data_IF_137320004491
#
_entry.id   IF_137320004491
#
_cell.length_a   1.000
_cell.length_b   1.000
_cell.length_c   1.000
_cell.angle_alpha   90.00
_cell.angle_beta   90.00
_cell.angle_gamma   90.00
#
_symmetry.space_group_name_H-M   'P 1'
#
loop_
_entity.id
_entity.type
_entity.pdbx_description
1 polymer ?
#
# COMPACT_ATOMS: atom_id res chain seq x y z
N UNK A 1 0.47 29.67 -12.41
CA UNK A 1 -0.18 29.07 -11.56
C UNK A 1 -0.72 28.06 -11.99
N UNK A 2 -0.19 26.74 -11.36
CA UNK A 2 -0.57 25.71 -11.75
C UNK A 2 -2.20 25.09 -11.12
N UNK A 3 -2.75 25.05 -12.11
CA UNK A 3 -4.01 23.80 -11.43
C UNK A 3 -4.18 22.70 -10.62
N UNK A 4 -4.31 22.62 -9.18
CA UNK A 4 -4.16 21.41 -8.39
C UNK A 4 -5.54 20.18 -9.45
N UNK A 5 -5.05 19.52 -9.77
CA UNK A 5 -6.07 18.00 -10.21
C UNK A 5 -6.69 17.80 -8.85
N UNK A 6 -8.20 17.74 -9.44
CA UNK A 6 -9.26 17.38 -8.52
C UNK A 6 -8.74 16.43 -8.18
N UNK A 7 -8.90 16.20 -6.40
CA UNK A 7 -8.47 14.94 -5.77
C UNK A 7 -9.40 13.54 -6.52
N UNK A 8 -9.56 12.89 -7.02
CA UNK A 8 -10.76 12.25 -7.41
C UNK A 8 -11.13 11.32 -6.11
N UNK A 9 -12.71 11.90 -6.25
CA UNK A 9 -13.56 11.01 -5.23
C UNK A 9 -13.06 9.82 -4.10
N UNK A 10 -12.98 9.87 -2.74
CA UNK A 10 -13.48 8.37 -2.32
C UNK A 10 -14.63 7.77 -2.42
N UNK A 11 -14.20 6.70 -2.20
CA UNK A 11 -15.61 5.64 -3.13
C UNK A 11 -15.83 4.98 -1.46
N UNK A 12 -15.49 4.87 -0.55
CA UNK A 12 -15.90 4.33 0.45
C UNK A 12 -15.64 2.48 0.43
N UNK A 13 -14.50 1.98 -0.15
CA UNK A 13 -14.60 0.63 -0.94
C UNK A 13 -13.51 0.02 -0.23
N UNK A 14 -14.20 -0.76 0.86
CA UNK A 14 -13.31 -1.72 1.41
C UNK A 14 -12.89 -3.16 0.58
N UNK A 15 -12.09 -3.62 0.98
CA UNK A 15 -10.60 -4.89 0.99
C UNK A 15 -12.19 -6.16 1.02
N UNK A 16 -12.27 -7.06 0.15
CA UNK A 16 -12.88 -8.93 0.28
C UNK A 16 -11.78 -9.00 1.65
N UNK A 17 -12.61 -9.86 2.90
CA UNK A 17 -11.99 -10.33 3.20
C UNK A 17 -10.77 -11.05 3.39
N UNK A 18 -10.56 -11.95 2.27
CA UNK A 18 -10.17 -13.19 1.61
C UNK A 18 -8.29 -12.16 1.11
N UNK A 19 -8.39 -11.09 0.73
CA UNK A 19 -7.51 -9.92 0.15
C UNK A 19 -7.07 -9.69 1.91
N UNK A 20 -7.55 -9.24 2.54
CA UNK A 20 -7.24 -8.88 3.76
C UNK A 20 -6.07 -9.76 4.71
N UNK A 21 -6.52 -10.78 4.47
CA UNK A 21 -6.32 -12.65 4.35
C UNK A 21 -4.78 -12.81 3.94
N UNK A 22 -4.93 -12.43 2.77
CA UNK A 22 -3.67 -12.56 1.73
C UNK A 22 -2.73 -11.72 1.88
N UNK A 23 -2.88 -10.33 2.23
CA UNK A 23 -2.27 -9.71 2.55
C UNK A 23 -1.53 -9.50 4.15
N UNK A 24 -2.60 -10.17 5.27
CA UNK A 24 -1.95 -10.20 6.22
C UNK A 24 -0.74 -11.35 5.96
N UNK A 25 -1.22 -12.64 5.69
CA UNK A 25 -0.30 -13.64 5.61
C UNK A 25 1.11 -13.21 4.76
N UNK A 26 1.18 -12.67 3.73
CA UNK A 26 2.44 -12.10 2.85
C UNK A 26 3.27 -10.88 4.05
N UNK A 27 2.23 -9.83 5.15
CA UNK A 27 3.01 -9.43 6.29
C UNK A 27 3.92 -10.07 7.30
N UNK A 28 3.10 -11.31 7.48
CA UNK A 28 3.11 -12.01 8.51
C UNK A 28 5.36 -13.33 8.04
N UNK A 29 4.84 -13.44 6.83
CA UNK A 29 6.35 -13.84 6.09
C UNK A 29 7.52 -13.27 5.74
N UNK A 30 6.89 -11.70 5.36
CA UNK A 30 8.23 -11.03 5.51
C UNK A 30 8.89 -9.77 6.19
N UNK A 31 7.84 -10.25 7.55
CA UNK A 31 8.26 -9.52 9.07
C UNK A 31 7.82 -7.82 9.30
N UNK A 32 6.97 -7.56 8.60
CA UNK A 32 6.58 -6.63 8.49
C UNK A 32 4.73 -6.45 9.08
N UNK A 33 4.41 -5.71 9.85
CA UNK A 33 3.33 -5.17 10.06
C UNK A 33 1.97 -4.47 9.39
N UNK A 34 1.21 -5.25 8.97
CA UNK A 34 -0.04 -4.53 8.43
C UNK A 34 -0.87 -4.14 9.53
N UNK A 35 -1.16 -2.91 8.93
CA UNK A 35 -2.49 -1.81 9.81
C UNK A 35 -3.61 -1.36 8.86
N UNK A 36 -4.69 -1.76 9.21
CA UNK A 36 -5.73 -1.09 8.46
C UNK A 36 -5.91 -0.29 8.87
N UNK A 37 -6.39 1.08 8.34
CA UNK A 37 -6.40 2.82 8.13
C UNK A 37 -7.76 3.13 7.81
N UNK A 38 -8.82 3.67 8.42
CA UNK A 38 -9.85 4.44 7.81
C UNK A 38 -9.42 5.75 7.66
N UNK A 39 -9.57 5.89 6.38
CA UNK A 39 -8.59 7.52 6.23
C UNK A 39 -10.00 7.93 5.61
N UNK A 40 -10.37 9.44 6.21
CA UNK A 40 -11.59 10.19 5.36
C UNK A 40 -10.51 11.12 4.91
N UNK A 41 -11.57 11.76 3.63
CA UNK A 41 -11.53 12.78 3.15
C UNK A 41 -12.53 14.17 3.65
N UNK A 42 -11.57 15.00 3.67
CA UNK A 42 -12.32 16.31 4.98
C UNK A 42 -13.70 16.59 4.14
N UNK A 43 -14.28 16.36 2.65
CA UNK A 43 -15.44 17.03 2.11
C UNK A 43 -16.56 16.01 1.57
N UNK A 44 -16.62 14.55 1.76
CA UNK A 44 -17.22 13.55 1.97
C UNK A 44 -17.43 12.12 3.10
N UNK A 45 -18.71 12.05 3.77
CA UNK A 45 -18.40 11.18 4.64
C UNK A 45 -18.35 10.19 4.18
N UNK A 46 -17.53 8.94 3.65
CA UNK A 46 -17.21 7.71 2.71
C UNK A 46 -15.98 7.49 3.69
N UNK A 47 -15.19 7.03 4.32
CA UNK A 47 -14.30 6.50 4.98
C UNK A 47 -13.86 5.30 4.02
N UNK A 48 -11.95 5.36 3.46
CA UNK A 48 -11.89 4.78 2.78
C UNK A 48 -10.80 3.68 3.39
N UNK A 49 -10.96 2.32 3.39
CA UNK A 49 -9.92 1.21 3.70
C UNK A 49 -8.78 0.94 3.24
N UNK A 50 -7.70 1.88 3.64
CA UNK A 50 -6.25 1.74 3.52
C UNK A 50 -5.38 0.88 4.13
N UNK A 51 -4.79 -0.04 3.58
CA UNK A 51 -3.96 -0.72 4.23
C UNK A 51 -2.47 -0.11 3.86
N UNK A 52 -2.24 -0.45 5.67
CA UNK A 52 -0.29 0.56 5.53
C UNK A 52 0.67 -0.45 5.68
N UNK A 53 1.62 -1.00 5.07
CA UNK A 53 2.49 -1.62 5.61
C UNK A 53 4.04 -1.26 6.45
N UNK A 54 3.90 -1.73 7.47
CA UNK A 54 4.90 -0.56 8.35
C UNK A 54 6.11 -1.99 9.16
N UNK A 55 7.61 -1.25 9.27
CA UNK A 55 8.90 -2.36 9.23
C UNK A 55 8.45 -2.12 11.07
N UNK A 56 8.70 -3.38 11.35
CA UNK A 56 8.67 -3.78 12.68
C UNK A 56 9.47 -3.09 13.72
N UNK A 57 10.57 -2.80 13.37
CA UNK A 57 12.12 -2.09 14.17
C UNK A 57 11.53 -0.53 14.59
N UNK A 58 11.19 0.46 13.67
CA UNK A 58 10.51 1.54 13.82
C UNK A 58 9.24 2.20 13.13
N UNK A 59 8.31 0.85 13.57
CA UNK A 59 6.86 1.07 12.98
C UNK A 59 6.78 2.35 12.15
N UNK A 60 7.71 2.45 11.13
CA UNK A 60 7.73 3.32 10.08
C UNK A 60 6.80 3.06 8.72
N UNK A 61 5.64 3.45 8.16
CA UNK A 61 5.20 3.30 7.44
C UNK A 61 5.76 3.30 6.04
N UNK A 62 5.98 2.28 5.04
CA UNK A 62 6.62 2.71 3.74
C UNK A 62 5.68 1.73 2.74
N UNK A 63 4.53 1.72 2.92
CA UNK A 63 3.30 1.50 1.63
C UNK A 63 2.13 1.48 2.18
N UNK A 64 1.30 2.11 1.10
CA UNK A 64 0.32 2.26 1.24
C UNK A 64 -0.80 1.53 0.03
N UNK A 65 -1.58 1.11 0.55
CA UNK A 65 -1.99 0.13 -0.64
C UNK A 65 -4.20 0.52 0.14
N UNK A 66 -4.43 1.16 -1.15
CA UNK A 66 -6.21 1.36 -0.96
C UNK A 66 -6.69 0.86 -2.44
N UNK A 67 -8.01 0.50 -2.71
CA UNK A 67 -8.91 0.04 -3.91
C UNK A 67 -9.89 1.32 -4.47
N UNK A 68 -9.81 1.05 -5.96
CA UNK A 68 -11.10 1.72 -6.42
C UNK A 68 -11.63 1.04 -6.72
N UNK A 69 -12.74 1.16 -8.00
CA UNK A 69 -13.89 0.48 -8.13
C UNK A 69 -13.22 -0.20 -9.22
N UNK A 70 -12.04 -0.17 -9.51
CA UNK A 70 -11.17 -0.76 -11.00
C UNK A 70 -10.03 -1.49 -10.55
N UNK A 71 -9.79 -0.37 -9.21
CA UNK A 71 -8.11 -0.90 -9.33
C UNK A 71 -7.85 -1.20 -8.13
N UNK A 72 -6.23 -1.61 -8.09
CA UNK A 72 -5.69 -1.43 -6.24
C UNK A 72 -4.25 -0.54 -6.72
N UNK A 73 -4.78 0.51 -5.83
CA UNK A 73 -3.40 1.89 -5.86
C UNK A 73 -2.09 0.98 -4.28
N UNK A 74 -1.18 1.69 -4.92
CA UNK A 74 0.30 0.69 -4.54
C UNK A 74 0.82 2.55 -4.16
N UNK A 75 0.88 3.06 -3.19
CA UNK A 75 1.91 3.68 -3.45
C UNK A 75 3.34 3.95 -2.38
N UNK A 76 3.66 3.70 -2.47
CA UNK A 76 5.32 3.69 -2.08
C UNK A 76 5.82 4.91 -1.10
N UNK A 77 6.02 5.28 0.39
CA UNK A 77 6.12 6.23 0.78
C UNK A 77 7.64 7.46 -0.09
N UNK A 78 8.41 6.83 -0.82
CA UNK A 78 8.94 6.95 -1.66
C UNK A 78 8.77 6.41 -2.91
N UNK A 79 8.66 7.06 -3.47
CA UNK A 79 8.10 6.51 -4.94
C UNK A 79 6.95 6.91 -5.90
N UNK A 80 6.64 6.71 -6.88
CA UNK A 80 5.51 6.91 -7.54
C UNK A 80 4.22 6.24 -7.14
N UNK A 81 3.21 6.10 -7.43
CA UNK A 81 2.20 5.30 -6.93
C UNK A 81 2.11 4.24 -8.33
N UNK A 82 1.80 3.18 -7.99
CA UNK A 82 1.73 2.37 -9.04
C UNK A 82 0.41 1.56 -9.11
N UNK A 83 0.21 1.00 -10.06
CA UNK A 83 -1.80 0.24 -10.04
C UNK A 83 -1.45 -0.86 -10.78
N UNK A 84 -2.31 -1.50 -10.26
CA UNK A 84 -2.83 -3.39 -9.98
C UNK A 84 -4.01 -3.42 -10.02
N UNK A 85 -4.68 -4.88 -10.86
CA UNK A 85 -6.12 -5.75 -11.40
C UNK A 85 -6.42 -5.70 -9.76
N UNK A 86 -5.34 -6.48 -8.98
CA UNK A 86 -6.00 -7.24 -8.13
C UNK A 86 -4.85 -7.27 -6.91
N UNK A 87 -5.19 -7.37 -5.56
CA UNK A 87 -4.44 -8.09 -4.88
C UNK A 87 -3.25 -9.15 -4.85
N UNK A 88 -3.47 -10.06 -5.28
CA UNK A 88 -2.55 -10.94 -5.97
C UNK A 88 -1.36 -10.81 -6.77
N UNK A 89 -1.60 -10.34 -7.77
CA UNK A 89 -0.95 -9.05 -8.88
C UNK A 89 0.13 -8.16 -7.91
N UNK A 90 -0.84 -7.48 -7.11
CA UNK A 90 0.52 -6.77 -5.84
C UNK A 90 1.03 -7.47 -5.22
N UNK A 91 0.92 -8.92 -4.48
CA UNK A 91 1.82 -9.39 -3.68
C UNK A 91 2.74 -9.92 -4.31
N UNK A 92 2.50 -10.62 -5.42
CA UNK A 92 3.48 -11.03 -6.89
C UNK A 92 4.67 -10.07 -7.18
N UNK A 93 4.26 -8.84 -7.41
CA UNK A 93 5.45 -8.15 -7.66
C UNK A 93 6.11 -7.23 -6.50
N UNK A 94 5.21 -7.28 -5.22
CA UNK A 94 6.20 -6.73 -4.24
C UNK A 94 7.16 -7.71 -3.77
N UNK A 95 7.39 -9.09 -4.03
CA UNK A 95 8.67 -9.87 -3.74
C UNK A 95 9.64 -9.67 -4.85
N UNK A 96 9.31 -9.63 -6.12
CA UNK A 96 10.02 -9.11 -6.88
C UNK A 96 11.38 -7.48 -6.30
N UNK A 97 10.26 -6.71 -5.50
CA UNK A 97 10.88 -5.30 -5.67
C UNK A 97 11.75 -5.78 -4.08
N UNK A 98 11.56 -6.60 -3.02
CA UNK A 98 12.16 -7.00 -1.97
C UNK A 98 13.93 -7.24 -2.77
N UNK A 99 13.80 -8.22 -3.07
CA UNK A 99 14.96 -8.66 -3.34
C UNK A 99 16.52 -7.98 -4.16
N UNK A 100 15.71 -6.75 -5.18
CA UNK A 100 16.48 -6.02 -5.41
C UNK A 100 16.66 -4.69 -4.70
N UNK A 101 16.06 -4.68 -3.43
CA UNK A 101 16.53 -4.17 -2.40
C UNK A 101 17.82 -4.33 -1.20
N UNK A 102 17.59 -5.67 -1.38
CA UNK A 102 18.59 -6.16 -0.37
C UNK A 102 20.18 -6.32 -0.95
N UNK A 103 20.46 -6.25 -1.88
CA UNK A 103 21.84 -6.22 -2.90
C UNK A 103 22.62 -4.94 -3.16
N UNK A 104 21.85 -3.79 -2.23
CA UNK A 104 23.14 -2.91 -2.29
C UNK A 104 23.43 -2.04 -0.87
N UNK A 105 24.14 -3.12 0.06
CA UNK A 105 24.73 -2.23 1.03
C UNK A 105 26.15 -3.28 1.39
N UNK A 106 26.68 -3.65 0.21
CA UNK A 106 28.13 -4.06 0.67
C UNK A 106 29.00 -2.51 0.49
N UNK A 107 29.39 -2.17 1.88
CA UNK A 107 30.34 -1.18 2.41
C UNK A 107 31.61 -1.29 2.27
N UNK A 108 32.15 -1.30 1.35
CA UNK A 108 33.70 -1.14 0.79
C UNK A 108 34.32 0.19 1.70
N UNK A 109 34.88 -0.58 2.70
CA UNK A 109 36.40 0.13 3.92
C UNK A 109 37.63 0.02 3.09
#
# INVERSE_FOLDING_TARGET
MMARRPAAAPKGLAFAIHDLLRMRDWADRHGVRMVIRLDHDVDNEDYEEVIAFRTNTKQTCFLLIWRTTESIIVQPLLGRPLVFRSVGHVLENLVEGQDNAMTDTTATD
#
